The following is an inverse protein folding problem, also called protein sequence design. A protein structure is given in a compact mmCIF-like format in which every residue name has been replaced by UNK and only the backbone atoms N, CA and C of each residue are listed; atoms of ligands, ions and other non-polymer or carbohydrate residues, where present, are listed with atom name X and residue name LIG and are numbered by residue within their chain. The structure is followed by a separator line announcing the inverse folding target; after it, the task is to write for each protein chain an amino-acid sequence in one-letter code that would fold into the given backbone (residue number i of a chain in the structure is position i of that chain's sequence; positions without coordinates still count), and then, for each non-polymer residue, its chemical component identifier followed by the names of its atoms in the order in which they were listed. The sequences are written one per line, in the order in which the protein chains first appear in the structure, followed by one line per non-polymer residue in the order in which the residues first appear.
data_IF_311837332905
#
_entry.id   IF_311837332905
#
_cell.length_a   1.000
_cell.length_b   1.000
_cell.length_c   1.000
_cell.angle_alpha   90.00
_cell.angle_beta   90.00
_cell.angle_gamma   90.00
#
_symmetry.space_group_name_H-M   'P 1'
#
loop_
_entity.id
_entity.type
_entity.pdbx_description
1 polymer ?
#
# COMPACT_ATOMS: atom_id res chain seq x y z
N UNK A 1 -9.89 18.45 4.19
CA UNK A 1 -10.87 18.30 3.00
C UNK A 1 -10.01 17.14 2.53
N UNK A 2 -11.28 16.10 2.27
CA UNK A 2 -10.46 14.76 1.56
C UNK A 2 -10.56 15.42 -0.10
N UNK A 3 -10.21 14.57 -0.61
CA UNK A 3 -10.23 14.64 -2.05
C UNK A 3 -10.41 13.32 -2.68
N UNK A 4 -11.42 12.42 -3.23
CA UNK A 4 -11.06 11.47 -4.19
C UNK A 4 -11.22 11.50 -6.14
N UNK A 5 -10.27 11.04 -6.33
CA UNK A 5 -10.34 10.83 -7.74
C UNK A 5 -10.42 9.40 -8.28
N UNK A 6 -11.49 9.14 -9.56
CA UNK A 6 -11.82 8.15 -9.97
C UNK A 6 -11.04 7.84 -10.93
N UNK A 7 -11.06 6.83 -11.68
CA UNK A 7 -10.17 6.59 -13.18
C UNK A 7 -11.46 6.58 -13.86
N UNK A 8 -10.91 7.57 -14.83
CA UNK A 8 -11.30 8.12 -16.35
C UNK A 8 -10.68 7.39 -17.11
N UNK A 9 -11.63 6.06 -18.15
CA UNK A 9 -11.35 5.36 -19.13
C UNK A 9 -10.52 6.18 -20.21
N UNK A 10 -10.63 7.60 -20.46
CA UNK A 10 -9.91 7.94 -21.44
C UNK A 10 -8.27 8.57 -20.68
N UNK A 11 -8.23 8.77 -20.25
CA UNK A 11 -7.27 9.20 -19.31
C UNK A 11 -5.79 8.35 -19.39
N UNK A 12 -6.06 6.93 -19.52
CA UNK A 12 -4.80 6.02 -19.25
C UNK A 12 -3.41 5.99 -19.70
N UNK A 13 -3.68 6.36 -21.34
CA UNK A 13 -2.38 7.02 -21.68
C UNK A 13 -1.61 7.92 -21.76
N UNK A 14 -2.76 8.92 -21.14
CA UNK A 14 -2.01 10.20 -20.50
C UNK A 14 -1.57 10.02 -19.14
N UNK A 15 -2.12 8.96 -18.22
CA UNK A 15 -1.56 8.76 -16.90
C UNK A 15 -0.42 7.47 -17.03
N UNK A 16 -0.12 6.46 -18.04
CA UNK A 16 0.96 6.07 -18.22
C UNK A 16 2.03 6.95 -18.81
N UNK A 17 1.74 7.73 -19.51
CA UNK A 17 3.16 8.55 -19.95
C UNK A 17 3.33 9.41 -19.03
N UNK A 18 2.50 10.34 -17.96
CA UNK A 18 2.73 10.89 -16.84
C UNK A 18 3.37 9.74 -15.76
N UNK A 19 3.50 8.93 -15.72
CA UNK A 19 3.96 8.01 -15.14
C UNK A 19 5.40 7.50 -15.35
N UNK A 20 5.66 7.56 -16.61
CA UNK A 20 6.84 7.07 -16.97
C UNK A 20 7.83 8.91 -16.97
N UNK A 21 7.18 9.50 -17.27
CA UNK A 21 7.98 10.97 -16.84
C UNK A 21 8.24 10.98 -15.33
N UNK A 22 7.39 10.77 -14.31
CA UNK A 22 7.33 10.76 -12.74
C UNK A 22 8.37 9.50 -12.43
N UNK A 23 8.67 8.97 -13.31
CA UNK A 23 9.35 7.49 -12.84
C UNK A 23 11.12 8.05 -13.24
N UNK A 24 11.20 8.43 -14.20
CA UNK A 24 12.18 8.84 -15.16
C UNK A 24 13.75 9.13 -13.93
N UNK A 25 14.42 9.56 -14.49
CA UNK A 25 15.95 10.03 -13.35
C UNK A 25 16.01 11.56 -13.58
N UNK A 26 14.72 12.03 -14.27
CA UNK A 26 15.31 13.67 -14.61
C UNK A 26 14.40 14.69 -13.87
N UNK A 27 14.94 15.94 -13.49
CA UNK A 27 14.19 16.76 -12.47
C UNK A 27 13.00 17.04 -13.14
N UNK A 28 11.43 17.11 -12.61
CA UNK A 28 10.04 17.13 -12.69
C UNK A 28 10.06 18.25 -11.73
N UNK A 29 9.53 19.28 -12.90
CA UNK A 29 8.64 20.73 -12.70
C UNK A 29 7.10 21.06 -13.04
N UNK A 30 6.57 21.56 -12.39
CA UNK A 30 5.13 21.85 -13.19
C UNK A 30 5.42 23.31 -13.13
N UNK A 31 5.07 23.02 -14.37
CA UNK A 31 4.89 24.86 -15.26
C UNK A 31 3.38 25.18 -15.72
N UNK A 32 3.59 26.39 -15.25
CA UNK A 32 2.21 27.72 -15.86
C UNK A 32 2.60 28.10 -16.71
N UNK A 33 2.08 28.80 -17.48
CA UNK A 33 2.57 30.04 -18.61
C UNK A 33 3.31 31.31 -18.32
N UNK A 34 3.37 31.33 -16.38
CA UNK A 34 4.01 32.24 -16.02
C UNK A 34 5.21 31.95 -15.17
N UNK A 35 5.17 30.84 -14.38
CA UNK A 35 6.44 30.35 -13.70
C UNK A 35 6.48 28.78 -13.94
N UNK A 36 7.80 28.23 -13.46
CA UNK A 36 8.02 26.98 -13.38
C UNK A 36 8.85 26.75 -12.11
N UNK A 37 7.98 25.54 -11.27
CA UNK A 37 8.70 25.31 -9.60
C UNK A 37 8.58 23.91 -9.68
N UNK A 38 10.03 23.38 -9.35
CA UNK A 38 10.72 22.15 -9.39
C UNK A 38 9.86 21.02 -8.37
N UNK A 39 9.53 19.56 -8.59
CA UNK A 39 8.91 19.22 -7.64
C UNK A 39 9.05 18.34 -6.93
N UNK A 40 9.17 18.61 -5.50
CA UNK A 40 9.58 18.36 -4.51
C UNK A 40 9.33 16.38 -4.47
N UNK A 41 10.68 15.87 -3.69
CA UNK A 41 10.24 14.16 -4.11
C UNK A 41 9.57 14.14 -3.47
N UNK A 42 9.16 14.39 -2.21
CA UNK A 42 8.41 13.67 -1.56
C UNK A 42 6.64 13.74 -2.33
N UNK A 43 6.74 14.86 -2.49
CA UNK A 43 5.33 15.23 -3.80
C UNK A 43 5.31 14.37 -4.99
N UNK A 44 6.69 13.91 -5.56
CA UNK A 44 7.06 12.83 -7.01
C UNK A 44 6.67 11.93 -6.19
N UNK A 45 7.16 11.42 -4.98
CA UNK A 45 6.72 9.72 -4.76
C UNK A 45 5.14 9.63 -4.28
N UNK A 46 4.27 10.29 -3.95
CA UNK A 46 3.13 10.33 -4.13
C UNK A 46 2.09 10.43 -5.38
N UNK A 47 2.65 11.74 -6.20
CA UNK A 47 2.10 11.75 -7.83
C UNK A 47 2.51 10.11 -8.23
N UNK A 48 3.97 9.38 -8.38
CA UNK A 48 3.21 7.87 -8.92
C UNK A 48 3.06 7.04 -8.06
N UNK A 49 2.21 7.06 -6.81
CA UNK A 49 1.94 5.94 -6.06
C UNK A 49 0.41 6.25 -6.80
N UNK A 50 -0.08 7.30 -6.63
CA UNK A 50 -1.41 7.91 -7.08
C UNK A 50 -1.74 7.48 -9.20
N UNK A 51 -0.61 7.85 -9.89
CA UNK A 51 -1.17 7.75 -11.50
C UNK A 51 -0.43 6.29 -11.20
N UNK A 52 -0.08 5.42 -10.88
CA UNK A 52 0.14 4.03 -10.77
C UNK A 52 -1.47 3.18 -10.48
N UNK A 53 -2.26 3.79 -8.93
CA UNK A 53 -3.27 2.98 -8.83
C UNK A 53 -4.36 3.76 -9.65
N UNK A 54 -4.39 4.70 -10.43
CA UNK A 54 -5.42 5.61 -11.58
C UNK A 54 -5.14 4.70 -12.55
N UNK A 55 -4.31 4.02 -13.02
CA UNK A 55 -3.98 3.22 -14.32
C UNK A 55 -4.31 2.09 -13.83
N UNK A 56 -4.31 1.59 -12.96
CA UNK A 56 -5.05 0.29 -12.45
C UNK A 56 -6.41 -0.11 -12.22
N UNK A 57 -6.87 1.12 -12.31
CA UNK A 57 -8.44 1.47 -12.14
C UNK A 57 -8.95 1.55 -10.84
N UNK A 58 -8.01 1.92 -10.11
CA UNK A 58 -8.67 2.17 -8.61
C UNK A 58 -8.63 3.59 -8.03
N UNK A 59 -9.57 4.00 -7.43
CA UNK A 59 -9.59 5.05 -6.94
C UNK A 59 -8.46 5.73 -5.87
N UNK A 60 -8.32 7.25 -6.34
CA UNK A 60 -7.09 7.40 -5.11
C UNK A 60 -7.84 8.27 -4.52
N UNK A 61 -7.97 9.07 -2.88
CA UNK A 61 -8.32 9.73 -1.87
C UNK A 61 -7.10 9.93 -1.01
N UNK A 62 -6.98 11.85 -1.64
CA UNK A 62 -5.97 12.21 -0.30
C UNK A 62 -6.39 12.69 0.49
N UNK A 63 -6.20 12.57 1.83
CA UNK A 63 -6.74 12.87 3.25
C UNK A 63 -5.51 13.44 3.47
N UNK A 64 -5.39 15.09 4.32
CA UNK A 64 -4.50 15.84 5.23
C UNK A 64 -4.89 14.86 6.47
N UNK A 65 -3.88 14.39 6.86
CA UNK A 65 -3.42 14.49 8.50
C UNK A 65 -2.64 15.28 9.25
N UNK A 66 -3.29 15.51 10.78
CA UNK A 66 -2.38 16.12 11.43
C UNK A 66 -0.98 15.76 11.51
N UNK A 67 0.29 15.72 11.74
CA UNK A 67 1.61 15.79 12.16
C UNK A 67 1.62 14.24 13.65
N UNK A 68 0.62 15.19 14.38
CA UNK A 68 0.91 14.89 15.86
C UNK A 68 -0.54 14.11 16.01
N UNK A 69 -1.01 12.90 16.93
CA UNK A 69 -2.35 12.18 16.45
C UNK A 69 -2.39 11.90 17.87
N UNK A 70 -3.77 12.31 18.49
CA UNK A 70 -4.76 11.19 19.79
C UNK A 70 -4.57 10.45 19.59
N UNK A 71 -4.41 9.13 20.62
CA UNK A 71 -4.58 7.60 20.75
C UNK A 71 -5.96 6.79 19.59
N UNK A 72 -6.96 7.94 19.47
CA UNK A 72 -8.10 7.89 18.91
C UNK A 72 -7.59 7.94 17.41
N UNK A 73 -7.29 8.91 17.01
CA UNK A 73 -6.84 8.95 15.49
C UNK A 73 -5.98 8.22 14.90
N UNK A 74 -5.11 7.59 15.95
CA UNK A 74 -3.98 6.60 15.31
C UNK A 74 -4.26 5.45 15.79
N UNK A 75 -5.37 4.98 16.22
CA UNK A 75 -6.39 3.31 16.09
C UNK A 75 -7.28 3.67 15.07
N UNK A 76 -7.72 4.46 14.77
CA UNK A 76 -8.42 4.66 13.30
C UNK A 76 -7.56 4.37 12.20
N UNK A 77 -6.83 4.96 12.10
CA UNK A 77 -5.65 4.58 10.90
C UNK A 77 -4.87 3.19 10.90
N UNK A 78 -4.85 2.97 11.60
CA UNK A 78 -4.53 0.89 12.29
C UNK A 78 -5.49 -0.01 11.83
N UNK A 79 -6.90 0.39 11.68
CA UNK A 79 -7.51 -0.33 11.31
C UNK A 79 -8.23 -1.26 13.04
N UNK A 80 -7.57 -1.06 14.22
CA UNK A 80 -7.12 -1.18 15.37
C UNK A 80 -7.88 -0.58 16.74
N UNK A 81 -8.80 -1.15 17.86
CA UNK A 81 -9.22 -0.76 19.05
C UNK A 81 -8.50 -0.04 19.47
N UNK A 82 -8.72 1.43 19.97
CA UNK A 82 -7.77 1.79 21.01
C UNK A 82 -7.19 1.23 22.13
N UNK A 83 -8.17 0.70 23.10
CA UNK A 83 -7.20 -0.52 24.23
C UNK A 83 -5.64 -1.10 24.00
N UNK A 84 -6.12 -1.65 22.09
CA UNK A 84 -4.88 -2.13 21.10
C UNK A 84 -3.58 -1.54 21.04
N UNK A 85 -4.21 0.00 20.55
CA UNK A 85 -3.43 1.14 20.45
C UNK A 85 -2.64 1.41 22.05
N UNK A 86 -3.46 1.20 22.50
CA UNK A 86 -2.42 1.80 24.56
C UNK A 86 -1.52 0.48 24.87
N UNK A 87 -2.00 -0.68 24.39
CA UNK A 87 -0.82 -1.80 24.97
C UNK A 87 0.52 -2.14 23.89
N UNK A 88 0.10 -1.40 22.73
CA UNK A 88 1.30 -1.22 21.79
C UNK A 88 2.36 -0.08 22.41
N UNK A 89 1.86 0.73 22.51
CA UNK A 89 2.15 1.91 23.15
C UNK A 89 3.37 1.62 24.40
N UNK A 90 2.24 1.07 25.63
CA UNK A 90 3.07 1.12 26.35
C UNK A 90 3.99 -0.32 26.40
N UNK A 91 4.20 -1.06 24.99
CA UNK A 91 5.15 -2.11 24.78
C UNK A 91 6.23 -1.47 24.11
N UNK A 92 6.38 -0.33 23.76
CA UNK A 92 7.07 0.25 23.28
C UNK A 92 7.35 0.22 21.90
N UNK A 93 5.81 -0.44 20.88
CA UNK A 93 6.31 -1.12 19.71
C UNK A 93 6.12 0.46 18.66
N UNK A 94 5.34 1.57 19.50
CA UNK A 94 4.87 2.69 18.74
C UNK A 94 5.69 4.15 19.91
N UNK A 95 6.35 4.63 19.37
CA UNK A 95 6.42 5.89 20.42
C UNK A 95 5.74 6.62 20.87
N UNK A 96 5.53 7.26 22.02
CA UNK A 96 4.57 8.72 22.27
C UNK A 96 5.48 9.28 23.57
N UNK A 97 4.52 10.63 23.30
CA UNK A 97 5.14 11.60 23.98
C UNK A 97 3.52 11.78 24.85
N UNK A 98 4.06 12.25 26.25
CA UNK A 98 3.14 13.00 26.84
C UNK A 98 3.10 14.45 27.62
N UNK A 99 3.25 15.57 26.40
CA UNK A 99 3.20 17.09 26.91
C UNK A 99 2.39 17.31 28.01
N UNK A 100 1.66 16.68 28.52
CA UNK A 100 0.17 16.85 29.50
C UNK A 100 -0.47 15.60 29.73
N UNK A 101 -1.65 15.58 30.36
CA UNK A 101 -2.30 14.51 30.59
C UNK A 101 -2.60 13.11 29.77
N UNK A 102 -2.75 14.01 28.56
CA UNK A 102 -3.49 12.59 27.19
C UNK A 102 -1.72 12.82 26.20
N UNK A 103 -1.29 11.41 25.89
CA UNK A 103 -0.79 10.45 25.17
C UNK A 103 -0.79 11.20 23.64
N UNK A 104 0.15 11.48 23.02
CA UNK A 104 0.27 11.77 21.89
C UNK A 104 1.17 10.76 21.13
N UNK A 105 1.07 10.68 19.68
CA UNK A 105 1.96 9.77 18.90
C UNK A 105 2.08 10.36 17.64
N UNK A 106 3.30 10.59 16.71
CA UNK A 106 3.57 10.84 15.38
C UNK A 106 2.79 10.04 14.08
N UNK A 107 2.41 10.70 13.67
CA UNK A 107 1.93 10.05 12.55
C UNK A 107 2.85 9.33 12.12
N UNK A 108 4.46 9.45 11.70
CA UNK A 108 5.14 8.84 10.94
C UNK A 108 5.57 7.49 11.85
N UNK A 109 5.82 7.17 12.87
CA UNK A 109 6.13 6.55 13.91
C UNK A 109 4.37 5.10 13.39
N UNK A 110 3.45 6.20 13.52
CA UNK A 110 2.18 4.72 13.43
C UNK A 110 2.41 4.86 11.80
N UNK A 111 2.62 5.70 10.57
CA UNK A 111 2.54 4.46 9.40
C UNK A 111 4.00 3.57 9.17
N UNK A 112 5.10 4.21 10.16
CA UNK A 112 6.40 2.83 10.08
C UNK A 112 6.16 1.59 11.10
N UNK A 113 4.82 1.64 11.89
CA UNK A 113 4.65 0.50 12.46
C UNK A 113 3.73 -0.25 11.79
N UNK A 114 2.66 0.15 11.24
CA UNK A 114 1.75 -0.28 9.97
C UNK A 114 2.64 -0.74 8.35
N UNK A 115 3.38 -0.50 8.50
CA UNK A 115 4.97 -0.58 7.33
C UNK A 115 5.35 -1.89 7.44
N UNK A 116 5.74 -1.59 8.81
CA UNK A 116 6.52 -2.77 9.30
C UNK A 116 5.55 -3.96 10.13
N UNK A 117 4.26 -4.17 9.98
CA UNK A 117 3.47 -5.33 10.55
C UNK A 117 2.92 -5.59 9.00
N UNK A 118 2.78 -5.09 7.71
CA UNK A 118 2.49 -5.42 6.63
C UNK A 118 3.62 -6.50 6.22
N UNK A 119 5.24 -5.91 5.96
CA UNK A 119 6.10 -6.53 5.32
C UNK A 119 6.47 -7.57 6.68
N UNK A 120 6.06 -7.55 8.05
CA UNK A 120 6.08 -8.88 8.31
C UNK A 120 4.68 -10.42 8.60
N UNK A 121 4.02 -9.52 7.92
CA UNK A 121 2.19 -10.25 7.29
C UNK A 121 3.00 -11.05 6.15
N UNK A 122 3.10 -10.53 5.26
CA UNK A 122 3.84 -10.58 3.42
C UNK A 122 4.58 -12.01 3.96
N UNK A 123 5.64 -11.82 4.95
CA UNK A 123 7.30 -12.93 5.13
C UNK A 123 6.25 -14.12 5.35
N UNK A 124 5.02 -13.60 6.69
CA UNK A 124 4.76 -15.23 7.31
C UNK A 124 3.74 -16.04 5.70
N UNK A 125 3.25 -15.19 4.82
CA UNK A 125 2.28 -15.94 3.62
C UNK A 125 3.29 -16.35 2.82
N UNK A 126 4.88 -15.49 2.61
CA UNK A 126 5.51 -16.54 1.39
C UNK A 126 6.05 -17.80 2.08
N UNK A 127 6.55 -17.60 3.21
CA UNK A 127 6.61 -18.97 4.31
C UNK A 127 5.83 -19.92 3.73
N UNK A 128 4.81 -19.65 4.21
CA UNK A 128 3.30 -20.41 4.06
C UNK A 128 3.32 -20.74 2.41
N UNK A 129 3.46 -20.06 1.60
CA UNK A 129 3.37 -20.65 0.03
C UNK A 129 4.73 -21.37 -0.80
N UNK A 130 5.63 -21.43 0.54
CA UNK A 130 6.76 -22.19 -0.14
C UNK A 130 6.56 -24.20 0.63
N UNK A 131 5.75 -24.41 2.17
CA UNK A 131 5.71 -25.27 2.11
C UNK A 131 4.62 -26.43 1.21
N UNK A 132 3.66 -26.05 -0.15
CA UNK A 132 3.26 -26.33 -0.77
C UNK A 132 3.95 -26.56 -2.27
N UNK A 133 4.54 -27.03 -1.86
CA UNK A 133 5.05 -28.04 -3.23
C UNK A 133 4.45 -29.32 -3.06
N UNK A 134 3.28 -29.77 -3.63
CA UNK A 134 3.31 -31.13 -4.16
C UNK A 134 4.54 -32.12 -4.79
N UNK A 135 4.42 -33.07 -3.83
CA UNK A 135 5.63 -34.12 -4.38
C UNK A 135 5.26 -34.48 -6.01
N UNK A 136 5.73 -34.56 -7.18
CA UNK A 136 5.49 -34.94 -8.29
C UNK A 136 5.86 -36.88 -8.27
N UNK A 137 5.24 -37.53 -6.93
CA UNK A 137 5.43 -38.76 -7.03
C UNK A 137 4.27 -39.66 -6.97
N UNK A 138 3.44 -39.54 -6.98
CA UNK A 138 1.84 -40.22 -7.42
C UNK A 138 1.31 -40.34 -8.82
N UNK A 139 2.19 -40.83 -9.89
CA UNK A 139 1.70 -41.11 -11.07
C UNK A 139 2.48 -42.66 -11.06
N UNK A 140 1.44 -43.74 -10.76
CA UNK A 140 1.01 -44.85 -11.41
C UNK A 140 0.13 -45.44 -11.88
N UNK A 141 -0.13 -45.33 -13.36
CA UNK A 141 -0.47 -46.50 -13.71
C UNK A 141 -1.55 -46.93 -13.73
N UNK A 142 -2.98 -46.52 -14.60
CA UNK A 142 -3.96 -47.22 -14.50
C UNK A 142 -4.38 -47.81 -16.02
N UNK A 143 -3.86 -47.67 -16.79
CA UNK A 143 -4.68 -47.60 -18.60
C UNK A 143 -4.63 -49.20 -18.82
N UNK A 144 -6.45 -49.16 -18.59
CA UNK A 144 -7.38 -50.18 -20.11
C UNK A 144 -8.31 -48.88 -20.68
N UNK A 145 -7.64 -49.17 -22.03
CA UNK A 145 -8.54 -49.03 -23.37
C UNK A 145 -8.49 -50.59 -24.04
N UNK A 146 -9.39 -51.04 -24.24
CA UNK A 146 -9.76 -51.96 -25.20
C UNK A 146 -11.57 -51.55 -25.75
N UNK A 147 -11.55 -51.63 -26.88
CA UNK A 147 -12.33 -50.85 -27.89
C UNK A 147 -13.57 -51.02 -28.09
N UNK A 148 -14.27 -49.96 -29.10
CA UNK A 148 -15.67 -50.07 -29.55
C UNK A 148 -15.82 -51.23 -30.42
N UNK A 149 -16.60 -51.97 -30.14
CA UNK A 149 -17.58 -52.94 -31.61
C UNK A 149 -18.17 -52.54 -31.87
N UNK A 150 -17.98 -52.75 -34.02
CA UNK A 150 -19.08 -52.67 -34.84
C UNK A 150 -19.78 -53.83 -35.05
N UNK A 151 -21.40 -53.64 -34.86
CA UNK A 151 -21.96 -54.50 -34.92
C UNK A 151 -23.50 -53.54 -35.24
#
# INVERSE_FOLDING_TARGET
MSHTVLPVADDRDLLAALRAVLAGQEQVSISTPEESVPLPDSVRGLLVDAVTALDQGQAVTVEPHRTVLTTQEAAELLGITRPTLVRLLEAGKIPYTSPGRHRRVELADVLEFRQRERARRGQVLEEMAHEETPDPGDATDGFVSRPADPG
#
